data_IF_716445876083
#
_entry.id   IF_716445876083
#
_cell.length_a   1.000
_cell.length_b   1.000
_cell.length_c   1.000
_cell.angle_alpha   90.00
_cell.angle_beta   90.00
_cell.angle_gamma   90.00
#
_symmetry.space_group_name_H-M   'P 1'
#
loop_
_entity.id
_entity.type
_entity.pdbx_description
1 polymer ?
#
# COMPACT_ATOMS: atom_id res chain seq x y z
N UNK A 1 -7.62 -4.26 -11.54
CA UNK A 1 -7.14 -5.48 -10.84
C UNK A 1 -7.35 -4.62 -9.35
N UNK A 2 -7.94 -4.71 -8.12
CA UNK A 2 -8.08 -4.07 -6.62
C UNK A 2 -6.64 -4.74 -6.01
N UNK A 3 -5.83 -4.21 -5.43
CA UNK A 3 -4.33 -4.39 -4.24
C UNK A 3 -4.88 -5.67 -3.52
N UNK A 4 -4.72 -6.06 -2.57
CA UNK A 4 -5.56 -7.53 -2.26
C UNK A 4 -5.42 -7.26 -0.27
N UNK A 5 -3.64 -6.81 -0.23
CA UNK A 5 -3.14 -6.82 0.88
C UNK A 5 -3.57 -5.79 2.19
N UNK A 6 -4.14 -4.41 1.26
CA UNK A 6 -4.61 -3.17 2.11
C UNK A 6 -5.78 -2.00 1.71
N UNK A 7 -6.49 -1.47 2.23
CA UNK A 7 -7.51 -1.05 1.48
C UNK A 7 -7.09 1.05 1.59
N UNK A 8 -7.76 1.29 0.18
CA UNK A 8 -7.85 2.57 0.24
C UNK A 8 -8.14 3.57 1.54
N UNK A 9 -8.75 2.81 2.39
CA UNK A 9 -9.20 3.89 3.09
C UNK A 9 -7.97 3.81 4.47
N UNK A 10 -7.58 2.64 4.55
CA UNK A 10 -6.29 3.24 5.23
C UNK A 10 -4.72 3.13 4.99
N UNK A 11 -4.91 3.49 3.48
CA UNK A 11 -3.57 4.65 2.94
C UNK A 11 -4.50 6.03 3.27
N UNK A 12 -5.38 6.62 2.99
CA UNK A 12 -5.65 7.71 3.09
C UNK A 12 -5.61 8.26 4.74
N UNK A 13 -6.08 7.23 5.91
CA UNK A 13 -6.00 7.31 7.07
C UNK A 13 -4.38 7.99 7.52
N UNK A 14 -3.52 6.97 6.95
CA UNK A 14 -2.04 7.26 6.76
C UNK A 14 -1.50 8.52 6.31
N UNK A 15 -2.23 8.65 5.59
CA UNK A 15 -1.50 10.00 4.27
C UNK A 15 -1.77 11.49 5.30
N UNK A 16 -2.97 11.41 5.65
CA UNK A 16 -3.95 12.39 6.19
C UNK A 16 -4.11 13.38 5.20
N UNK A 17 -4.31 14.83 6.02
CA UNK A 17 -4.05 15.90 5.20
C UNK A 17 -2.91 16.03 4.37
N UNK A 18 -1.96 15.51 4.73
CA UNK A 18 -0.56 15.65 4.19
C UNK A 18 -0.79 15.01 2.67
N UNK A 19 -1.75 13.93 2.06
CA UNK A 19 -1.84 13.67 0.87
C UNK A 19 -1.83 14.83 0.14
N UNK A 20 -1.23 14.33 -1.39
CA UNK A 20 -1.30 15.57 -2.63
C UNK A 20 -2.68 15.40 -3.29
N UNK A 21 -3.36 16.26 -3.34
CA UNK A 21 -4.97 16.07 -3.90
C UNK A 21 -4.48 15.61 -5.84
N UNK A 22 -3.31 15.91 -6.45
CA UNK A 22 -3.00 15.03 -7.73
C UNK A 22 -2.86 13.57 -7.52
N UNK A 23 -2.31 12.90 -5.93
CA UNK A 23 -2.25 11.68 -5.99
C UNK A 23 -3.41 10.81 -6.24
N UNK A 24 -4.16 10.44 -7.24
CA UNK A 24 -5.41 10.14 -7.53
C UNK A 24 -5.76 8.58 -7.05
N UNK A 25 -6.83 7.77 -7.00
CA UNK A 25 -6.72 6.50 -6.57
C UNK A 25 -5.90 5.31 -7.93
N UNK A 26 -6.41 6.04 -9.26
CA UNK A 26 -5.20 5.68 -10.05
C UNK A 26 -3.57 4.89 -9.79
N UNK A 27 -3.14 6.56 -9.01
CA UNK A 27 -1.56 6.44 -8.98
C UNK A 27 -1.52 5.54 -7.73
N UNK A 28 -2.45 5.31 -6.73
CA UNK A 28 -3.22 4.79 -5.61
C UNK A 28 -2.98 3.68 -5.56
N UNK A 29 -3.70 3.00 -6.69
CA UNK A 29 -3.30 1.36 -6.90
C UNK A 29 -2.28 1.12 -7.53
N UNK A 30 -1.63 1.75 -8.59
CA UNK A 30 -0.33 1.25 -9.04
C UNK A 30 1.03 1.53 -8.15
N UNK A 31 0.51 2.14 -7.37
CA UNK A 31 1.92 2.40 -5.85
C UNK A 31 1.42 1.16 -4.75
N UNK A 32 0.21 0.59 -4.61
CA UNK A 32 -0.28 -0.29 -3.91
C UNK A 32 0.43 -1.61 -4.76
N UNK A 33 -0.10 -1.83 -5.52
CA UNK A 33 1.07 -2.90 -6.70
C UNK A 33 2.18 -3.09 -6.43
N UNK A 34 3.62 -1.93 -6.26
CA UNK A 34 4.85 -1.82 -6.29
C UNK A 34 4.99 -2.22 -4.62
N UNK A 35 4.22 -1.72 -3.64
CA UNK A 35 4.62 -2.02 -2.45
C UNK A 35 4.24 -3.25 -2.40
N UNK A 36 3.21 -4.26 -2.63
CA UNK A 36 3.02 -5.56 -2.62
C UNK A 36 4.06 -6.59 -3.54
N UNK A 37 4.48 -5.93 -4.70
CA UNK A 37 5.66 -6.43 -5.01
C UNK A 37 6.90 -6.44 -4.45
N UNK A 38 7.10 -5.18 -3.59
CA UNK A 38 8.48 -4.89 -2.90
C UNK A 38 8.52 -6.33 -1.77
N UNK A 39 7.24 -6.32 -1.13
CA UNK A 39 7.13 -7.16 0.14
C UNK A 39 7.66 -8.95 -0.55
N UNK A 40 6.45 -8.87 -1.85
CA UNK A 40 7.12 -10.76 -1.85
C UNK A 40 8.09 -10.67 -2.33
N UNK A 41 8.83 -10.27 -3.39
CA UNK A 41 10.34 -10.25 -3.47
C UNK A 41 11.37 -10.47 -2.18
N UNK A 42 11.36 -9.23 -1.48
CA UNK A 42 12.19 -9.19 -0.32
C UNK A 42 11.77 -10.10 0.68
N UNK A 43 10.77 -11.11 0.99
CA UNK A 43 10.16 -12.45 1.40
C UNK A 43 10.46 -13.33 0.71
N UNK A 44 10.81 -13.22 -0.41
CA UNK A 44 11.15 -14.47 -1.31
C UNK A 44 9.36 -15.20 -1.31
N UNK A 45 8.74 -14.73 -0.65
CA UNK A 45 7.14 -15.41 -0.82
C UNK A 45 5.90 -14.80 -1.69
N UNK A 46 4.91 -15.33 -2.55
CA UNK A 46 3.78 -14.54 -2.66
C UNK A 46 2.84 -14.45 -2.16
N UNK A 47 2.72 -13.39 -1.41
CA UNK A 47 1.73 -13.42 -0.12
C UNK A 47 0.28 -12.79 -0.30
N UNK A 48 0.49 -12.06 -2.15
CA UNK A 48 -0.83 -11.54 -2.29
C UNK A 48 -1.53 -13.13 -2.91
N UNK A 49 -1.44 -14.43 -3.24
CA UNK A 49 -1.78 -15.25 -3.44
C UNK A 49 -2.22 -16.25 -2.09
N UNK A 50 -1.39 -16.30 -1.34
CA UNK A 50 -1.71 -16.55 -0.03
C UNK A 50 -2.30 -15.86 1.34
N UNK A 51 -3.08 -14.06 0.63
CA UNK A 51 -3.30 -13.64 1.99
C UNK A 51 -4.37 -14.27 2.66
N UNK A 52 -5.53 -14.69 1.77
CA UNK A 52 -6.70 -15.63 1.95
C UNK A 52 -6.60 -16.39 3.28
N UNK A 53 -5.54 -17.28 3.40
CA UNK A 53 -5.30 -17.97 4.46
C UNK A 53 -4.14 -17.60 5.28
N UNK A 54 -4.10 -16.89 5.34
CA UNK A 54 -2.98 -16.23 6.69
C UNK A 54 -3.95 -16.06 8.00
N UNK A 55 -3.18 -15.86 9.37
CA UNK A 55 -3.91 -15.23 10.49
C UNK A 55 -4.35 -13.81 10.33
N UNK A 56 -4.73 -13.14 11.40
CA UNK A 56 -4.74 -11.46 11.31
C UNK A 56 -3.95 -11.08 11.44
N UNK A 57 -2.53 -11.46 12.46
CA UNK A 57 -1.37 -10.78 12.21
C UNK A 57 -0.69 -11.01 11.26
N UNK A 58 -0.63 -11.53 10.73
CA UNK A 58 -0.12 -11.40 9.30
C UNK A 58 -0.43 -10.79 8.32
N UNK A 59 -1.64 -10.51 8.54
CA UNK A 59 -2.67 -9.79 7.16
C UNK A 59 -2.34 -8.28 7.79
N UNK A 60 -2.08 -7.75 9.24
CA UNK A 60 -1.77 -6.47 9.56
C UNK A 60 -0.55 -6.08 9.27
N UNK A 61 -0.01 -6.66 9.37
CA UNK A 61 1.73 -6.17 9.38
C UNK A 61 1.69 -6.32 7.82
N UNK A 62 1.23 -7.51 7.14
CA UNK A 62 1.17 -7.02 5.46
C UNK A 62 0.62 -6.04 5.16
N UNK A 63 -0.70 -5.52 5.61
CA UNK A 63 -1.78 -4.23 5.34
C UNK A 63 -0.57 -2.83 5.99
N UNK A 64 0.49 -3.25 7.26
CA UNK A 64 0.79 -1.72 7.83
C UNK A 64 1.90 -1.15 6.74
N UNK A 65 2.43 -2.30 6.23
CA UNK A 65 3.70 -2.00 5.56
C UNK A 65 3.24 -1.38 4.16
N UNK A 66 2.18 -2.06 3.40
CA UNK A 66 1.60 -1.56 2.22
C UNK A 66 1.28 -0.24 2.12
N UNK A 67 0.16 -0.01 3.40
CA UNK A 67 -0.53 1.17 3.80
C UNK A 67 0.87 2.63 4.04
N UNK A 68 1.79 2.30 4.68
CA UNK A 68 2.41 3.02 4.98
C UNK A 68 3.30 3.22 3.53
N UNK A 69 3.73 2.23 3.13
CA UNK A 69 4.41 2.49 1.80
C UNK A 69 4.12 3.49 0.90
N UNK A 70 2.59 3.70 0.69
CA UNK A 70 1.69 4.44 -0.38
C UNK A 70 1.69 5.45 0.19
N UNK A 71 1.54 5.54 1.44
CA UNK A 71 1.35 6.49 2.27
C UNK A 71 2.35 7.78 1.83
N UNK A 72 3.54 7.59 2.28
CA UNK A 72 5.10 7.99 1.65
C UNK A 72 4.92 8.51 0.88
N UNK A 73 4.79 7.97 -0.34
CA UNK A 73 4.66 8.15 -1.72
C UNK A 73 3.82 9.64 -2.10
N UNK A 74 2.80 8.91 -1.65
CA UNK A 74 1.52 10.19 -1.71
C UNK A 74 1.48 11.36 -0.96
N UNK A 75 2.22 11.35 -0.10
CA UNK A 75 2.90 12.62 1.09
C UNK A 75 4.15 13.58 0.04
N UNK A 76 4.86 12.48 -0.39
CA UNK A 76 6.43 12.88 -1.21
C UNK A 76 5.94 13.54 -2.72
N UNK A 77 4.56 13.04 -3.41
CA UNK A 77 4.82 13.66 -4.65
C UNK A 77 4.38 14.92 -4.76
N UNK A 78 4.36 15.49 -3.92
CA UNK A 78 4.03 17.27 -3.61
C UNK A 78 5.22 17.82 -3.39
N UNK A 79 6.58 17.15 -3.08
CA UNK A 79 7.76 17.52 -2.64
C UNK A 79 8.44 17.86 -3.87
N UNK A 80 7.89 17.66 -4.99
CA UNK A 80 8.45 18.08 -6.39
C UNK A 80 7.87 18.29 -7.44
N UNK A 81 7.03 19.49 -6.85
CA UNK A 81 6.69 20.93 -7.72
C UNK A 81 7.27 21.20 -8.43
#
# INVERSE_FOLDING_TARGET
>A
MAYIMTTEAEIIQKAGAGKSASFDTTMMTAANLRAESVINCSTRRNWSDDFGGLNIDVKQILSDFCSSFVAIEAIAYNMAG
#
